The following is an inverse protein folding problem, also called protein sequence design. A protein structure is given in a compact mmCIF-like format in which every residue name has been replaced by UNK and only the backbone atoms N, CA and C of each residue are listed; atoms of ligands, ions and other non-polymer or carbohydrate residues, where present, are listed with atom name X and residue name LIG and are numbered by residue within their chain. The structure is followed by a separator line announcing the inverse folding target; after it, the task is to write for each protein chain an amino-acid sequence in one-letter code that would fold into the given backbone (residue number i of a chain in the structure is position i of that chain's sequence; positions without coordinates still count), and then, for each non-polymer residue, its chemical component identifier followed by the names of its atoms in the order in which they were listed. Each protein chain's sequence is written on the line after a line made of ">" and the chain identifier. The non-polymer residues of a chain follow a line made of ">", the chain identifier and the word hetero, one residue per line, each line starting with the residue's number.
data_IF_118116622459
#
_entry.id   IF_118116622459
#
_cell.length_a   1.000
_cell.length_b   1.000
_cell.length_c   1.000
_cell.angle_alpha   90.00
_cell.angle_beta   90.00
_cell.angle_gamma   90.00
#
_symmetry.space_group_name_H-M   'P 1'
#
loop_
_entity.id
_entity.type
_entity.pdbx_description
1 polymer ?
#
# COMPACT_ATOMS: atom_id res chain seq x y z
N UNK A 1 -4.26 -19.42 7.46
CA UNK A 1 -3.20 -19.26 6.51
C UNK A 1 -2.15 -18.13 7.47
N UNK A 2 -1.59 -17.92 7.49
CA UNK A 2 -0.44 -16.92 7.92
C UNK A 2 -0.70 -16.13 6.88
N UNK A 3 -1.45 -14.73 6.50
CA UNK A 3 -1.63 -13.90 5.83
C UNK A 3 -0.78 -12.59 6.23
N UNK A 4 0.49 -12.29 5.26
CA UNK A 4 0.99 -11.01 5.28
C UNK A 4 0.94 -9.91 4.23
N UNK A 5 0.88 -8.87 4.78
CA UNK A 5 0.64 -7.83 3.90
C UNK A 5 1.53 -6.54 4.71
N UNK A 6 1.56 -5.74 3.40
CA UNK A 6 1.79 -3.77 4.21
C UNK A 6 1.15 -3.53 2.99
N UNK A 7 0.61 -2.07 3.59
CA UNK A 7 -0.34 -1.17 2.72
C UNK A 7 0.99 -0.05 3.17
N UNK A 8 1.22 1.09 1.97
CA UNK A 8 1.70 2.26 2.47
C UNK A 8 1.15 3.55 1.67
N UNK A 9 1.54 4.86 2.63
CA UNK A 9 0.68 6.06 2.03
C UNK A 9 1.39 6.17 0.78
N UNK A 10 1.49 6.77 -0.21
CA UNK A 10 1.98 7.15 -1.48
C UNK A 10 3.23 8.31 -0.65
N UNK A 11 4.09 8.72 -1.12
CA UNK A 11 5.00 9.70 -1.07
C UNK A 11 4.45 10.75 -1.41
N UNK A 12 5.58 11.75 -0.86
CA UNK A 12 5.30 14.18 -0.72
C UNK A 12 4.53 13.58 -2.19
N UNK A 13 3.33 14.69 -2.53
CA UNK A 13 3.32 15.76 -3.47
C UNK A 13 4.33 17.10 -3.64
N UNK A 14 4.32 17.20 -5.30
CA UNK A 14 5.19 18.57 -5.34
C UNK A 14 4.55 19.58 -4.99
N UNK A 15 5.01 20.60 -4.11
CA UNK A 15 4.14 21.79 -3.02
C UNK A 15 5.29 22.52 -2.86
N UNK A 16 5.16 24.28 -3.18
CA UNK A 16 6.08 24.99 -3.08
C UNK A 16 6.96 25.23 -3.97
N UNK A 17 8.41 25.21 -3.37
CA UNK A 17 9.90 24.80 -3.99
C UNK A 17 10.08 23.35 -4.16
N UNK A 18 9.17 22.32 -3.32
CA UNK A 18 10.14 21.41 -3.50
C UNK A 18 9.33 20.78 -5.07
N UNK A 19 10.15 20.66 -5.62
CA UNK A 19 9.75 20.58 -7.33
C UNK A 19 9.04 18.99 -7.41
N UNK A 20 8.45 18.48 -8.49
CA UNK A 20 8.39 16.94 -9.26
C UNK A 20 9.62 16.75 -9.47
N UNK A 21 9.52 15.28 -9.15
CA UNK A 21 11.04 14.68 -9.62
C UNK A 21 10.67 14.25 -11.47
N UNK A 22 11.91 14.26 -11.64
CA UNK A 22 11.77 14.60 -13.33
C UNK A 22 11.52 12.53 -13.68
N UNK A 23 11.82 11.75 -13.13
CA UNK A 23 11.83 10.44 -13.00
C UNK A 23 10.28 9.88 -12.35
N UNK A 24 9.52 10.63 -11.60
CA UNK A 24 8.37 9.81 -10.90
C UNK A 24 7.47 10.70 -11.21
N UNK A 25 6.91 10.94 -11.90
CA UNK A 25 5.52 11.90 -11.78
C UNK A 25 4.76 11.68 -11.01
N UNK A 26 4.03 12.95 -10.30
CA UNK A 26 3.51 12.76 -9.25
C UNK A 26 3.66 12.94 -7.65
N UNK A 27 5.40 12.34 -7.41
CA UNK A 27 5.82 12.63 -6.23
C UNK A 27 6.98 13.81 -6.56
N UNK A 28 7.70 14.78 -5.07
CA UNK A 28 8.33 15.75 -5.63
C UNK A 28 10.05 14.80 -5.17
N UNK A 29 10.89 15.52 -5.31
CA UNK A 29 12.32 15.50 -5.09
C UNK A 29 12.66 14.79 -4.00
N UNK A 30 12.02 15.86 -2.69
CA UNK A 30 11.94 15.21 -1.21
C UNK A 30 10.94 13.82 -1.34
N UNK A 31 9.86 13.81 -1.85
CA UNK A 31 9.15 12.47 -1.79
C UNK A 31 10.00 11.50 -2.70
N UNK A 32 10.65 11.78 -3.04
CA UNK A 32 11.60 10.47 -3.63
C UNK A 32 12.40 9.49 -3.10
N UNK A 33 13.22 10.89 -1.95
CA UNK A 33 14.33 10.64 -0.97
C UNK A 33 13.39 10.14 0.57
N UNK A 34 11.88 10.49 1.21
CA UNK A 34 11.39 9.45 1.48
C UNK A 34 10.99 8.03 1.31
N UNK A 35 10.46 8.14 -0.16
CA UNK A 35 10.51 6.98 -0.76
C UNK A 35 11.63 5.56 -0.66
N UNK A 36 12.42 6.12 -0.62
CA UNK A 36 14.31 5.60 -0.71
C UNK A 36 14.82 4.91 1.13
N UNK A 37 14.34 5.94 1.49
CA UNK A 37 14.41 5.71 3.34
C UNK A 37 13.10 4.43 3.38
N UNK A 38 11.75 4.57 3.36
CA UNK A 38 10.83 3.51 3.38
C UNK A 38 11.24 2.51 2.44
N UNK A 39 12.11 2.25 1.60
CA UNK A 39 12.43 1.20 0.75
C UNK A 39 13.60 0.29 1.88
N UNK A 40 14.52 1.01 2.63
CA UNK A 40 15.18 0.13 3.38
C UNK A 40 14.38 -0.63 4.33
N UNK A 41 13.19 0.16 4.88
CA UNK A 41 12.53 -0.77 6.04
C UNK A 41 11.96 -1.98 5.19
N UNK A 42 11.41 -1.58 4.00
CA UNK A 42 10.50 -3.23 3.41
C UNK A 42 12.15 -4.09 3.23
N UNK A 43 12.87 -4.02 2.83
CA UNK A 43 14.25 -4.78 2.68
C UNK A 43 14.27 -5.19 3.74
N UNK A 44 14.51 -4.67 4.95
CA UNK A 44 14.84 -5.24 6.24
C UNK A 44 13.49 -6.14 6.72
N UNK A 45 12.40 -5.88 6.49
CA UNK A 45 10.98 -6.59 6.89
C UNK A 45 11.57 -7.85 5.67
N UNK A 46 11.46 -7.88 4.46
CA UNK A 46 11.75 -9.32 3.96
C UNK A 46 13.34 -9.83 4.10
N UNK A 47 14.30 -9.49 4.91
CA UNK A 47 15.01 -9.92 5.39
C UNK A 47 14.74 -11.08 6.56
N UNK A 48 13.59 -10.74 7.48
CA UNK A 48 12.97 -11.48 8.83
C UNK A 48 12.50 -12.50 8.33
N UNK A 49 11.82 -12.52 7.08
CA UNK A 49 11.08 -13.54 6.62
C UNK A 49 11.82 -14.66 6.22
N UNK A 50 11.15 -15.82 6.28
CA UNK A 50 12.14 -17.35 5.79
C UNK A 50 12.79 -17.10 4.17
N UNK A 51 13.20 -18.14 3.65
CA UNK A 51 14.15 -18.14 2.46
C UNK A 51 12.79 -18.39 1.61
N UNK A 52 13.03 -18.08 0.77
CA UNK A 52 11.92 -18.40 -0.45
C UNK A 52 10.84 -17.53 -0.30
N UNK A 53 10.73 -16.58 0.27
CA UNK A 53 9.29 -15.60 0.85
C UNK A 53 9.61 -14.74 -0.93
N UNK A 54 8.26 -14.82 -1.47
CA UNK A 54 7.95 -13.79 -2.50
C UNK A 54 7.22 -12.72 -2.26
N UNK A 55 7.62 -11.50 -2.84
CA UNK A 55 7.01 -10.03 -1.95
C UNK A 55 6.64 -9.47 -3.29
N UNK A 56 5.14 -9.11 -3.64
CA UNK A 56 5.13 -8.53 -4.63
C UNK A 56 4.42 -7.21 -4.09
N UNK A 57 4.76 -5.84 -4.65
CA UNK A 57 4.30 -4.68 -4.25
C UNK A 57 3.54 -4.76 -5.86
N UNK A 58 1.95 -4.43 -5.58
CA UNK A 58 1.39 -4.82 -6.89
C UNK A 58 -0.07 -3.71 -6.61
N UNK A 59 -0.29 -3.33 -5.52
CA UNK A 59 -1.25 -2.74 -5.67
C UNK A 59 -0.95 -0.87 -5.98
N UNK A 60 -1.74 -0.21 -6.82
CA UNK A 60 -1.96 1.15 -6.55
C UNK A 60 -2.98 1.66 -7.01
N UNK A 61 -3.61 2.77 -6.53
CA UNK A 61 -4.30 3.81 -7.55
C UNK A 61 -4.08 4.44 -8.56
N UNK A 62 -5.13 4.83 -9.49
CA UNK A 62 -5.12 5.83 -10.36
C UNK A 62 -4.16 6.93 -10.16
N UNK A 63 -4.03 7.41 -9.23
CA UNK A 63 -3.38 8.72 -8.93
C UNK A 63 -1.66 8.45 -9.47
N UNK A 64 -1.28 9.24 -10.18
CA UNK A 64 -0.03 9.25 -10.29
C UNK A 64 1.19 8.63 -9.33
N UNK A 65 0.94 9.34 -8.41
CA UNK A 65 1.62 9.35 -6.88
C UNK A 65 1.91 7.89 -6.33
N UNK A 66 1.11 7.30 -6.63
CA UNK A 66 0.89 5.99 -5.49
C UNK A 66 1.84 5.05 -6.56
N UNK A 67 1.62 4.68 -7.91
CA UNK A 67 2.49 4.17 -9.02
C UNK A 67 4.48 4.34 -8.44
N UNK A 68 4.20 5.79 -8.60
CA UNK A 68 5.75 6.33 -8.52
C UNK A 68 6.13 6.09 -7.31
N UNK A 69 5.41 6.20 -6.08
CA UNK A 69 6.23 5.73 -4.70
C UNK A 69 6.35 4.51 -4.71
N UNK A 70 5.65 3.37 -5.35
CA UNK A 70 5.97 1.93 -5.48
C UNK A 70 7.35 1.48 -6.17
N UNK A 71 7.32 2.20 -7.93
CA UNK A 71 8.56 1.92 -8.39
C UNK A 71 9.49 2.79 -7.83
N UNK A 72 9.80 3.58 -6.95
CA UNK A 72 10.87 4.16 -6.01
C UNK A 72 11.23 3.21 -4.92
N UNK A 73 10.73 2.40 -4.54
CA UNK A 73 10.77 1.06 -3.49
C UNK A 73 11.58 0.02 -4.26
N UNK A 74 11.15 -0.59 -5.43
CA UNK A 74 11.67 -1.36 -6.25
C UNK A 74 12.93 -1.25 -6.90
N UNK A 75 13.12 0.26 -7.45
CA UNK A 75 14.84 0.83 -8.00
C UNK A 75 15.26 1.17 -6.82
N UNK A 76 14.72 1.58 -5.84
CA UNK A 76 15.46 1.95 -4.62
C UNK A 76 16.27 0.26 -3.90
N UNK A 77 15.67 -0.68 -3.55
CA UNK A 77 15.96 -2.25 -3.19
C UNK A 77 16.79 -2.59 -4.21
N UNK A 78 16.45 -2.71 -5.52
CA UNK A 78 17.33 -3.33 -6.27
C UNK A 78 18.70 -2.35 -6.75
N UNK A 79 18.57 -1.17 -6.08
CA UNK A 79 20.03 -0.61 -5.70
C UNK A 79 21.00 -0.92 -4.92
N UNK A 80 19.99 -1.17 -3.61
CA UNK A 80 20.73 -1.33 -2.56
C UNK A 80 21.33 -2.98 -2.59
N UNK A 81 20.41 -3.72 -2.78
CA UNK A 81 21.14 -5.28 -3.06
C UNK A 81 22.26 -5.60 -4.05
N UNK A 82 22.30 -4.73 -5.44
CA UNK A 82 23.71 -4.82 -6.04
C UNK A 82 24.65 -4.05 -5.33
N UNK A 83 24.52 -2.99 -4.66
CA UNK A 83 25.59 -2.19 -3.75
C UNK A 83 26.06 -3.26 -2.95
N UNK A 84 25.54 -3.92 -2.11
CA UNK A 84 25.87 -4.66 -0.85
C UNK A 84 25.99 -6.07 -1.10
N UNK A 85 25.95 -6.32 -2.39
CA UNK A 85 26.46 -7.68 -3.60
C UNK A 85 26.23 -8.92 -2.58
N UNK A 86 24.71 -8.67 -2.59
CA UNK A 86 23.46 -9.34 -2.25
C UNK A 86 23.02 -10.52 -3.15
N UNK A 87 23.16 -11.51 -2.80
CA UNK A 87 22.61 -12.72 -3.50
C UNK A 87 21.86 -13.82 -4.01
N UNK A 88 21.18 -13.60 -2.50
CA UNK A 88 20.24 -14.49 -1.59
C UNK A 88 18.57 -13.65 -2.27
N UNK A 89 18.72 -12.31 -2.62
CA UNK A 89 17.65 -11.78 -2.89
C UNK A 89 17.34 -11.15 -4.64
N UNK A 90 16.32 -11.28 -5.12
CA UNK A 90 16.58 -11.24 -6.47
C UNK A 90 15.31 -9.93 -6.53
N UNK A 91 15.31 -9.15 -7.52
CA UNK A 91 14.27 -8.04 -7.39
C UNK A 91 14.19 -7.86 -9.28
N UNK A 92 12.37 -8.21 -9.83
CA UNK A 92 12.24 -7.61 -11.03
C UNK A 92 11.51 -6.42 -10.76
N UNK A 93 11.40 -5.55 -11.96
CA UNK A 93 10.78 -4.25 -12.05
C UNK A 93 10.18 -4.56 -13.46
N UNK A 94 9.54 -3.43 -14.15
CA UNK A 94 8.74 -3.56 -15.02
C UNK A 94 10.12 -3.45 -16.38
N UNK A 95 11.24 -2.54 -15.98
CA UNK A 95 11.75 -2.56 -17.17
C UNK A 95 12.42 -3.92 -17.17
N UNK A 96 12.79 -5.12 -16.09
CA UNK A 96 13.57 -5.97 -16.41
C UNK A 96 13.01 -7.03 -17.96
N UNK A 97 11.66 -6.61 -17.87
CA UNK A 97 10.71 -7.69 -18.63
C UNK A 97 10.03 -6.56 -19.81
N UNK A 98 10.41 -5.35 -20.07
CA UNK A 98 10.25 -4.01 -21.03
C UNK A 98 10.07 -5.30 -22.81
N UNK A 99 11.39 -5.80 -23.22
CA UNK A 99 11.17 -6.39 -24.18
C UNK A 99 10.68 -7.52 -24.24
N UNK A 100 9.95 -8.61 -23.18
CA UNK A 100 9.35 -9.42 -23.28
C UNK A 100 7.12 -8.88 -23.79
N UNK A 101 7.69 -9.30 -24.64
CA UNK A 101 6.29 -8.90 -25.90
C UNK A 101 4.90 -10.19 -24.82
N UNK A 102 3.98 -9.23 -25.14
CA UNK A 102 2.61 -9.88 -24.53
C UNK A 102 2.72 -10.28 -22.88
N UNK A 103 1.49 -10.22 -22.28
CA UNK A 103 1.40 -9.96 -20.68
C UNK A 103 1.42 -11.80 -20.44
N UNK A 104 1.22 -13.01 -21.00
CA UNK A 104 1.14 -14.39 -20.82
C UNK A 104 2.73 -14.26 -20.26
N UNK A 105 3.63 -14.18 -21.76
CA UNK A 105 4.74 -14.47 -21.77
C UNK A 105 5.95 -13.84 -20.50
N UNK A 106 5.01 -12.44 -20.10
CA UNK A 106 5.56 -12.04 -18.87
C UNK A 106 5.47 -12.57 -17.91
N UNK A 107 4.59 -13.20 -17.66
CA UNK A 107 4.18 -14.12 -16.30
C UNK A 107 4.59 -15.34 -16.34
N UNK A 108 4.49 -15.68 -17.93
CA UNK A 108 5.45 -17.12 -17.82
C UNK A 108 7.00 -16.95 -17.42
N UNK A 109 7.55 -16.09 -17.94
CA UNK A 109 9.27 -15.37 -17.34
C UNK A 109 9.18 -15.23 -15.83
N UNK A 110 8.58 -14.55 -15.49
CA UNK A 110 8.31 -14.10 -13.65
C UNK A 110 8.14 -15.21 -12.94
N UNK A 111 7.32 -16.19 -13.34
CA UNK A 111 7.12 -17.83 -12.89
C UNK A 111 8.05 -18.74 -13.03
N UNK A 112 8.78 -19.01 -14.12
CA UNK A 112 10.29 -19.48 -14.65
C UNK A 112 11.16 -18.68 -13.71
N UNK A 113 11.46 -17.67 -13.49
CA UNK A 113 12.54 -16.72 -12.26
C UNK A 113 12.34 -17.46 -11.12
N UNK A 114 11.00 -17.53 -10.63
CA UNK A 114 10.73 -18.17 -9.26
C UNK A 114 10.86 -19.35 -8.94
N UNK A 115 10.52 -19.94 -10.09
CA UNK A 115 10.99 -22.00 -10.24
C UNK A 115 12.20 -21.94 -10.34
N UNK A 116 13.37 -21.52 -10.75
CA UNK A 116 14.74 -21.49 -11.19
C UNK A 116 15.50 -21.21 -9.35
N UNK A 117 14.83 -20.45 -8.65
CA UNK A 117 15.17 -19.72 -7.66
C UNK A 117 14.68 -20.20 -6.12
N UNK A 118 14.10 -21.59 -5.78
CA UNK A 118 13.41 -21.92 -4.94
C UNK A 118 13.87 -21.43 -3.54
N UNK A 119 15.55 -21.48 -3.30
CA UNK A 119 15.45 -20.51 -2.15
C UNK A 119 15.85 -19.40 -2.09
N UNK A 120 15.93 -18.09 -2.58
CA UNK A 120 16.18 -16.65 -3.11
C UNK A 120 14.81 -16.33 -2.39
N UNK A 121 14.53 -15.12 -1.61
CA UNK A 121 13.87 -14.57 -1.74
C UNK A 121 13.52 -13.37 -2.73
N UNK A 122 12.40 -13.16 -3.17
CA UNK A 122 11.91 -12.51 -4.95
C UNK A 122 11.41 -11.07 -4.44
N UNK A 123 11.42 -9.75 -4.73
CA UNK A 123 10.65 -8.73 -4.86
C UNK A 123 10.09 -8.24 -6.18
N UNK A 124 8.89 -8.42 -6.19
CA UNK A 124 8.03 -8.33 -7.83
C UNK A 124 7.62 -7.02 -7.79
N UNK A 125 8.49 -5.79 -8.36
CA UNK A 125 8.01 -4.72 -8.46
C UNK A 125 6.77 -4.37 -9.65
N UNK A 126 5.60 -4.24 -10.07
CA UNK A 126 4.98 -4.32 -10.87
C UNK A 126 3.29 -3.41 -10.64
N UNK A 127 3.64 -2.64 -9.89
CA UNK A 127 2.26 -1.60 -9.32
C UNK A 127 1.43 -1.78 -10.54
N UNK A 128 0.23 -2.12 -10.43
CA UNK A 128 -1.03 -2.17 -11.14
C UNK A 128 -2.08 -1.54 -10.57
N UNK A 129 -2.87 -0.67 -11.42
CA UNK A 129 -3.47 -0.26 -10.97
C UNK A 129 -5.01 -1.01 -10.79
N UNK A 130 -5.83 -1.18 -9.36
CA UNK A 130 -7.13 -1.54 -9.10
C UNK A 130 -8.31 -0.81 -8.66
N UNK A 131 -9.71 -0.62 -9.38
CA UNK A 131 -10.36 -0.23 -9.17
C UNK A 131 -10.82 -0.39 -7.44
N UNK A 132 -10.27 -1.59 -6.75
CA UNK A 132 -10.18 -1.68 -5.38
C UNK A 132 -9.66 -0.84 -4.73
N UNK A 133 -8.50 -0.01 -5.30
CA UNK A 133 -8.24 0.89 -4.36
C UNK A 133 -8.25 2.39 -5.24
N UNK A 134 -8.90 2.50 -6.18
CA UNK A 134 -9.59 3.72 -6.56
C UNK A 134 -9.98 4.84 -5.67
N UNK A 135 -9.32 6.15 -6.05
CA UNK A 135 -9.53 7.40 -5.63
C UNK A 135 -11.08 8.30 -5.68
N UNK A 136 -11.00 7.56 -7.68
CA UNK A 136 -12.18 8.47 -7.89
C UNK A 136 -13.40 7.36 -7.28
N UNK A 137 -14.71 7.89 -8.00
CA UNK A 137 -15.92 7.19 -7.17
C UNK A 137 -16.50 7.54 -5.82
N UNK A 138 -15.47 7.64 -4.67
CA UNK A 138 -15.39 7.83 -3.28
C UNK A 138 -15.19 9.58 -3.11
N UNK A 139 -13.74 9.63 -2.75
CA UNK A 139 -13.37 10.91 -2.67
C UNK A 139 -13.56 11.90 -3.90
N UNK A 140 -13.48 11.61 -5.57
CA UNK A 140 -13.06 12.00 -6.57
C UNK A 140 -14.18 11.86 -7.00
N UNK A 141 -14.62 13.10 -7.97
CA UNK A 141 -15.34 12.81 -9.47
C UNK A 141 -14.50 12.45 -10.62
N UNK A 142 -15.50 11.85 -11.87
CA UNK A 142 -14.59 11.26 -13.24
C UNK A 142 -13.93 12.65 -13.02
N UNK A 143 -13.47 13.78 -13.13
CA UNK A 143 -12.88 14.57 -13.49
C UNK A 143 -11.33 14.68 -12.43
N UNK A 144 -11.70 14.03 -11.62
CA UNK A 144 -10.89 14.31 -10.85
C UNK A 144 -10.96 15.33 -9.29
N UNK A 145 -12.00 16.29 -9.18
CA UNK A 145 -11.93 16.96 -8.57
C UNK A 145 -12.60 16.37 -6.82
N UNK A 146 -12.57 17.04 -5.94
CA UNK A 146 -13.19 15.97 -4.72
C UNK A 146 -14.70 16.34 -4.97
N UNK A 147 -14.84 15.38 -4.42
CA UNK A 147 -16.91 15.33 -4.52
C UNK A 147 -17.43 16.17 -3.59
N UNK A 148 -18.71 16.79 -3.88
CA UNK A 148 -19.20 17.41 -2.75
C UNK A 148 -19.50 17.17 -1.19
N UNK A 149 -19.24 15.90 -1.01
CA UNK A 149 -19.59 14.97 0.23
C UNK A 149 -17.97 15.46 0.95
N UNK A 150 -16.64 15.39 0.08
CA UNK A 150 -15.52 15.80 0.79
C UNK A 150 -15.01 17.23 0.93
N UNK A 151 -15.62 18.02 0.25
CA UNK A 151 -15.82 19.59 0.15
C UNK A 151 -15.95 20.28 1.64
N UNK A 152 -17.38 19.50 1.82
CA UNK A 152 -18.17 19.75 3.07
C UNK A 152 -17.61 19.12 4.31
N UNK A 153 -17.30 17.89 4.11
CA UNK A 153 -16.07 17.11 5.08
C UNK A 153 -14.83 17.68 5.49
N UNK A 154 -14.28 18.12 4.59
CA UNK A 154 -13.03 19.36 4.82
C UNK A 154 -13.30 20.66 5.06
N UNK A 155 -14.67 21.57 4.79
CA UNK A 155 -14.73 22.33 5.38
C UNK A 155 -15.01 22.75 6.42
N UNK A 156 -15.86 21.81 7.37
CA UNK A 156 -16.81 21.50 8.43
C UNK A 156 -15.32 20.98 9.47
N UNK A 157 -14.54 20.67 9.49
CA UNK A 157 -12.89 20.03 10.02
C UNK A 157 -12.12 21.04 9.50
N UNK A 158 -12.12 22.20 9.44
CA UNK A 158 -11.06 23.66 9.02
C UNK A 158 -9.72 22.96 8.41
N UNK A 159 -10.09 22.02 7.34
CA UNK A 159 -9.32 21.99 6.03
C UNK A 159 -7.84 20.82 7.26
N UNK A 160 -8.73 20.62 8.48
CA UNK A 160 -7.51 19.32 9.24
C UNK A 160 -7.91 17.88 8.59
N UNK A 161 -7.09 17.52 8.31
CA UNK A 161 -7.10 15.83 7.35
C UNK A 161 -7.58 15.10 8.61
N UNK A 162 -7.16 15.10 9.52
CA UNK A 162 -7.21 14.26 10.62
C UNK A 162 -8.40 14.39 11.44
N UNK A 163 -8.82 15.42 12.15
CA UNK A 163 -10.32 16.11 12.68
C UNK A 163 -11.64 15.40 11.12
N UNK A 164 -11.43 15.63 9.88
CA UNK A 164 -12.28 15.24 8.93
C UNK A 164 -12.13 13.68 8.66
N UNK A 165 -11.08 13.19 8.77
CA UNK A 165 -11.29 11.31 8.82
C UNK A 165 -12.06 10.93 10.04
N UNK A 166 -12.10 11.17 11.28
CA UNK A 166 -12.46 11.15 12.41
C UNK A 166 -14.16 11.47 11.96
N UNK A 167 -14.52 12.57 11.70
CA UNK A 167 -15.51 12.91 11.06
C UNK A 167 -16.47 12.07 10.52
N UNK A 168 -15.58 11.61 9.22
CA UNK A 168 -16.00 10.59 8.16
C UNK A 168 -16.39 9.04 8.87
N UNK A 169 -15.44 8.80 9.81
CA UNK A 169 -15.55 7.75 10.96
C UNK A 169 -16.93 7.25 11.17
N UNK A 170 -17.27 8.86 11.90
CA UNK A 170 -18.25 8.97 12.87
C UNK A 170 -19.55 8.85 11.78
N UNK A 171 -19.77 9.58 11.01
CA UNK A 171 -20.96 9.67 10.17
C UNK A 171 -21.56 8.84 8.77
N UNK A 172 -20.22 7.96 8.55
CA UNK A 172 -20.35 6.58 8.15
C UNK A 172 -20.38 7.22 6.17
N UNK A 173 -20.36 8.54 6.04
CA UNK A 173 -20.35 8.55 4.71
C UNK A 173 -21.68 9.45 4.57
N UNK A 174 -22.39 9.87 5.35
CA UNK A 174 -23.21 10.76 5.39
C UNK A 174 -23.31 12.05 5.95
N UNK A 175 -23.32 13.22 5.24
CA UNK A 175 -23.72 14.46 6.02
C UNK A 175 -24.46 15.07 5.55
N UNK A 176 -26.02 15.14 6.13
CA UNK A 176 -27.46 16.12 5.75
C UNK A 176 -27.61 15.42 4.45
N UNK A 177 -27.99 15.54 2.96
CA UNK A 177 -28.45 14.73 1.74
C UNK A 177 -27.14 14.22 1.37
N UNK A 178 -26.03 14.87 1.73
CA UNK A 178 -24.54 14.44 0.88
C UNK A 178 -24.23 13.31 0.96
N UNK A 179 -23.93 12.03 0.32
CA UNK A 179 -23.48 10.60 0.38
C UNK A 179 -21.93 10.66 -0.05
N UNK A 180 -21.02 10.54 0.54
CA UNK A 180 -19.86 10.00 0.48
C UNK A 180 -19.83 8.26 0.74
N UNK A 181 -18.26 7.60 0.79
CA UNK A 181 -17.75 6.66 0.95
C UNK A 181 -18.09 5.75 1.87
N UNK A 182 -18.42 5.08 2.20
CA UNK A 182 -18.46 4.50 3.60
C UNK A 182 -17.68 3.84 3.71
N UNK A 183 -16.59 4.20 5.47
CA UNK A 183 -15.55 3.60 6.07
C UNK A 183 -15.57 2.16 5.96
N UNK A 184 -16.45 1.92 6.41
CA UNK A 184 -16.48 -0.36 6.14
C UNK A 184 -16.52 -0.34 5.00
N UNK A 185 -16.92 0.37 3.80
CA UNK A 185 -17.02 -0.51 2.38
C UNK A 185 -15.65 -0.42 2.14
N UNK A 186 -14.82 0.88 2.00
CA UNK A 186 -13.55 1.18 1.92
C UNK A 186 -12.87 0.45 2.13
N UNK A 187 -12.50 -0.02 3.42
CA UNK A 187 -11.38 -0.92 4.27
C UNK A 187 -11.77 -2.48 3.63
N UNK A 188 -13.25 -3.02 3.50
CA UNK A 188 -13.49 -4.17 2.86
C UNK A 188 -13.20 -4.54 1.07
N UNK A 189 -13.27 -2.99 0.60
CA UNK A 189 -13.13 -2.59 -0.69
C UNK A 189 -11.22 -2.74 -1.09
N UNK A 190 -10.46 -2.27 -0.23
CA UNK A 190 -9.04 -2.36 0.12
C UNK A 190 -8.37 -3.55 0.34
N UNK A 191 -9.27 -4.64 1.20
CA UNK A 191 -8.43 -5.76 1.57
C UNK A 191 -8.90 -6.73 0.31
N UNK A 192 -10.51 -6.57 -0.19
CA UNK A 192 -10.84 -7.31 -1.30
C UNK A 192 -9.82 -7.40 -2.68
N UNK A 193 -9.24 -6.12 -2.66
CA UNK A 193 -7.77 -5.36 -3.76
C UNK A 193 -6.73 -6.76 -3.61
N UNK A 194 -6.01 -6.70 -2.10
CA UNK A 194 -5.15 -7.21 -1.64
C UNK A 194 -5.65 -8.66 -1.87
N UNK A 195 -6.54 -9.27 -1.42
CA UNK A 195 -6.63 -10.75 -1.70
C UNK A 195 -6.95 -11.19 -3.27
N UNK A 196 -7.35 -10.25 -3.80
CA UNK A 196 -7.13 -10.09 -5.51
C UNK A 196 -6.05 -10.44 -6.05
N UNK A 197 -5.18 -9.50 -5.45
CA UNK A 197 -3.82 -9.65 -5.82
C UNK A 197 -2.86 -10.76 -5.30
N UNK A 198 -3.19 -11.51 -4.05
CA UNK A 198 -2.71 -12.53 -3.16
C UNK A 198 -3.33 -13.56 -4.35
N UNK A 199 -4.71 -13.95 -5.32
CA UNK A 199 -5.03 -14.74 -5.54
C UNK A 199 -3.84 -14.90 -7.14
N UNK A 200 -4.05 -14.07 -7.60
CA UNK A 200 -3.14 -13.85 -8.42
C UNK A 200 -1.71 -14.38 -8.50
N UNK A 201 -1.19 -14.10 -7.71
CA UNK A 201 0.08 -14.26 -7.07
C UNK A 201 0.32 -15.79 -7.16
N UNK A 202 -0.60 -16.47 -6.31
CA UNK A 202 -0.81 -17.68 -5.81
C UNK A 202 -0.83 -18.26 -6.71
N UNK A 203 -1.31 -18.41 -7.97
CA UNK A 203 -1.03 -19.12 -9.46
C UNK A 203 0.22 -19.18 -10.06
N UNK A 204 0.76 -18.78 -9.61
CA UNK A 204 2.51 -18.82 -10.38
C UNK A 204 3.64 -19.00 -9.38
N UNK A 205 3.66 -18.38 -7.91
CA UNK A 205 4.47 -18.59 -7.02
C UNK A 205 5.04 -20.44 -6.48
N UNK A 206 4.11 -21.44 -6.37
CA UNK A 206 4.14 -22.35 -6.12
C UNK A 206 4.03 -22.55 -5.11
N UNK A 207 3.00 -22.49 -3.91
CA UNK A 207 3.43 -22.89 -2.64
C UNK A 207 4.59 -21.80 -1.43
N UNK A 208 5.14 -20.65 -2.23
CA UNK A 208 5.86 -20.07 -1.55
C UNK A 208 5.50 -19.23 -0.69
N UNK A 209 5.77 -18.81 0.58
CA UNK A 209 5.54 -17.41 1.30
C UNK A 209 5.38 -16.32 0.71
N UNK A 210 3.78 -15.76 0.91
CA UNK A 210 3.72 -14.61 0.25
C UNK A 210 3.24 -13.52 0.82
N UNK A 211 4.11 -12.17 0.48
CA UNK A 211 3.67 -10.90 1.19
C UNK A 211 3.22 -10.37 -0.16
N UNK A 212 1.67 -9.50 0.35
CA UNK A 212 1.21 -8.58 -0.27
C UNK A 212 1.71 -6.84 -0.43
N UNK A 213 2.51 -6.35 -1.13
CA UNK A 213 2.43 -4.76 -1.04
C UNK A 213 1.86 -3.68 -1.66
N UNK A 214 1.17 -2.71 -1.74
CA UNK A 214 0.24 -1.89 -2.38
C UNK A 214 0.76 -0.36 -1.39
N UNK A 215 0.64 0.37 -2.44
CA UNK A 215 0.29 1.83 -2.53
C UNK A 215 -0.76 2.67 -2.15
N UNK A 216 -1.24 3.51 -1.35
CA UNK A 216 -2.49 3.93 -1.55
C UNK A 216 -3.14 5.56 -0.91
N UNK A 217 -3.80 6.13 -0.08
CA UNK A 217 -3.76 7.25 0.03
C UNK A 217 -4.32 6.95 1.85
N UNK A 218 -3.85 8.09 2.76
CA UNK A 218 -4.46 7.89 4.34
C UNK A 218 -5.54 7.47 4.34
N UNK A 219 -6.47 8.32 4.16
CA UNK A 219 -8.25 8.04 4.67
C UNK A 219 -8.45 6.77 4.45
N UNK A 220 -8.25 5.93 3.21
CA UNK A 220 -8.39 4.39 3.10
C UNK A 220 -7.70 3.50 4.04
N UNK A 221 -6.36 3.80 3.87
CA UNK A 221 -5.17 3.00 4.56
C UNK A 221 -6.07 2.93 6.39
N UNK A 222 -6.15 4.16 6.52
CA UNK A 222 -6.76 4.77 8.49
C UNK A 222 -7.76 3.68 8.18
N UNK A 223 -8.68 3.42 7.60
CA UNK A 223 -9.96 2.41 7.80
C UNK A 223 -9.92 1.12 7.81
N UNK A 224 -8.65 0.63 7.11
CA UNK A 224 -8.09 -0.72 7.04
C UNK A 224 -7.76 -0.92 8.23
N UNK A 225 -6.77 -0.20 8.97
CA UNK A 225 -6.13 -0.33 10.19
C UNK A 225 -7.13 -0.50 11.25
N UNK A 226 -8.07 0.62 11.46
CA UNK A 226 -9.12 0.87 11.81
C UNK A 226 -10.46 -0.68 12.22
N UNK A 227 -10.38 -0.87 10.80
CA UNK A 227 -11.53 -2.46 10.62
C UNK A 227 -10.48 -3.15 11.20
N UNK A 228 -9.34 -3.73 10.95
CA UNK A 228 -8.55 -4.80 11.52
C UNK A 228 -8.09 -4.82 13.02
N UNK A 229 -8.55 -3.31 13.56
CA UNK A 229 -7.68 -3.61 14.98
C UNK A 229 -9.16 -3.71 15.83
N UNK A 230 -10.46 -3.57 14.86
CA UNK A 230 -11.25 -3.52 16.03
C UNK A 230 -12.46 -4.18 15.26
N UNK A 231 -12.11 -5.60 15.11
CA UNK A 231 -13.19 -6.55 14.40
C UNK A 231 -14.29 -6.18 13.40
N UNK A 232 -13.69 -5.13 12.73
CA UNK A 232 -14.34 -4.46 11.76
C UNK A 232 -15.63 -3.58 12.30
N UNK A 233 -15.31 -3.17 13.43
CA UNK A 233 -16.10 -1.17 13.36
C UNK A 233 -15.40 -0.63 13.05
N UNK A 234 -15.81 0.32 12.78
CA UNK A 234 -15.13 1.58 12.44
C UNK A 234 -15.48 2.90 12.92
N UNK A 235 -15.02 3.33 13.65
CA UNK A 235 -15.28 4.89 14.08
C UNK A 235 -14.56 5.56 14.83
N UNK A 236 -14.67 6.58 15.29
CA UNK A 236 -13.85 7.90 16.01
C UNK A 236 -13.18 7.08 17.29
N UNK A 237 -13.64 6.66 18.02
CA UNK A 237 -13.79 5.81 19.44
C UNK A 237 -12.75 4.86 18.98
N UNK A 238 -13.16 3.72 18.24
CA UNK A 238 -12.20 2.66 17.88
C UNK A 238 -11.00 3.34 17.22
N UNK A 239 -10.74 4.02 16.62
CA UNK A 239 -9.68 5.06 16.04
C UNK A 239 -8.89 5.48 17.36
N UNK A 240 -9.20 6.24 18.14
CA UNK A 240 -8.68 6.95 19.14
C UNK A 240 -8.48 5.68 20.51
N UNK A 241 -8.88 4.63 20.37
CA UNK A 241 -8.50 3.60 21.45
C UNK A 241 -7.18 2.60 20.54
N UNK A 242 -6.89 3.20 19.42
CA UNK A 242 -5.15 2.54 18.85
C UNK A 242 -4.49 3.61 19.06
N UNK A 243 -4.71 5.00 19.72
CA UNK A 243 -3.53 5.59 20.48
C UNK A 243 -2.58 6.27 19.29
N UNK A 244 -3.49 6.46 17.76
CA UNK A 244 -2.31 6.23 16.83
C UNK A 244 -3.25 7.78 16.50
N UNK A 245 -2.22 8.35 15.09
CA UNK A 245 -2.12 9.47 14.09
C UNK A 245 -2.84 9.21 13.25
N UNK A 246 -3.16 10.03 12.07
CA UNK A 246 -3.11 9.50 10.94
C UNK A 246 -2.31 9.31 10.01
N UNK A 247 -2.05 8.19 9.22
CA UNK A 247 -0.95 8.01 8.26
C UNK A 247 -0.36 8.54 7.92
N UNK A 248 0.84 8.89 7.97
CA UNK A 248 2.03 9.47 7.11
C UNK A 248 2.43 9.55 6.24
N UNK A 249 2.95 10.20 5.51
CA UNK A 249 3.64 9.57 3.95
C UNK A 249 4.67 8.81 3.91
N UNK A 250 4.18 7.85 3.09
CA UNK A 250 5.28 6.94 3.57
C UNK A 250 5.28 5.58 4.36
N UNK A 251 4.60 5.72 5.60
CA UNK A 251 4.32 5.01 7.00
C UNK A 251 2.93 3.82 6.28
N UNK A 252 3.66 2.73 6.73
CA UNK A 252 3.28 1.26 6.68
C UNK A 252 1.84 0.93 7.48
N UNK A 253 1.25 0.06 7.04
CA UNK A 253 -0.16 -0.17 7.87
C UNK A 253 0.85 -2.20 7.28
N UNK A 254 0.94 -2.69 8.33
CA UNK A 254 1.33 -4.06 8.02
C UNK A 254 0.84 -4.95 8.90
N UNK A 255 0.35 -6.12 8.18
CA UNK A 255 -0.46 -7.78 8.79
C UNK A 255 0.56 -8.21 9.07
N UNK A 256 1.48 -9.11 10.41
CA UNK A 256 2.12 -9.79 9.80
C UNK A 256 2.31 -11.10 11.48
N UNK A 257 2.98 -11.83 11.19
CA UNK A 257 2.89 -13.05 12.58
C UNK A 257 4.17 -13.03 12.95
N UNK A 258 3.63 -13.08 14.77
CA UNK A 258 4.95 -12.65 15.27
C UNK A 258 4.51 -13.64 16.48
N UNK A 259 5.23 -14.54 17.09
CA UNK A 259 5.11 -15.54 18.06
C UNK A 259 4.11 -16.21 18.11
N UNK A 260 3.61 -16.44 17.14
CA UNK A 260 1.98 -17.33 17.06
C UNK A 260 0.87 -16.58 17.11
N UNK A 261 1.38 -15.11 16.84
CA UNK A 261 0.26 -14.08 17.11
C UNK A 261 -0.08 -13.15 15.40
N UNK A 262 -1.17 -12.83 15.23
CA UNK A 262 -1.49 -11.87 14.38
C UNK A 262 -1.05 -10.32 14.75
N UNK A 263 -0.04 -9.78 14.33
CA UNK A 263 0.19 -8.16 14.87
C UNK A 263 0.01 -7.20 13.70
N UNK A 264 -1.22 -5.95 13.96
CA UNK A 264 -1.14 -5.32 13.12
C UNK A 264 -0.52 -4.62 13.50
N UNK A 265 0.67 -3.69 12.93
CA UNK A 265 1.24 -2.54 12.76
C UNK A 265 1.01 -1.33 12.21
N UNK A 266 1.04 -0.04 12.69
CA UNK A 266 0.16 0.82 12.01
C UNK A 266 1.17 2.40 11.81
N UNK A 267 1.59 2.77 11.17
CA UNK A 267 2.71 3.49 11.54
C UNK A 267 3.99 2.66 12.78
N UNK A 268 3.40 3.82 13.61
CA UNK A 268 5.07 3.15 14.82
C UNK A 268 4.24 2.54 16.09
N UNK A 269 2.65 2.61 15.60
CA UNK A 269 2.17 1.55 16.80
C UNK A 269 1.97 -0.33 16.06
N UNK A 270 1.96 -0.97 17.24
CA UNK A 270 2.05 -2.21 17.03
C UNK A 270 0.81 -2.91 17.91
N UNK A 271 -0.15 -3.16 17.17
CA UNK A 271 -1.71 -3.63 17.91
C UNK A 271 -1.92 -5.55 17.82
N UNK A 272 -1.73 -5.85 19.04
CA UNK A 272 -2.05 -7.60 18.82
C UNK A 272 -3.44 -7.39 18.10
N UNK A 273 -3.39 -8.75 17.05
CA UNK A 273 -4.94 -8.97 17.06
C UNK A 273 -5.60 -10.41 17.67
N UNK A 274 -6.50 -10.32 18.66
CA UNK A 274 -6.89 -11.77 19.60
C UNK A 274 -7.83 -12.19 17.78
N UNK A 275 -7.76 -13.20 18.56
CA UNK A 275 -8.78 -14.27 17.58
C UNK A 275 -10.42 -14.49 18.54
#
# INVERSE_FOLDING_TARGET
>A
MNENFFLTRHSMKPKGEDLESSEFVGISEKGVELAKERAQEILKDLEQLENGTVMLIGGVSEMPRTKSTAMVYGKEIKNLIKEQSRDNVIVLLPEDINEIKGFTNKVDFIAEQIKANPGKKMILDFPLFMKEFSFKGGWLDDKGNLTDYAKELLRRNENDEEKAMKDWFDNQGRIEDLVGPSPKEVAEQQLSGVERLRKFAKKYISGRPLVIGSVGHSWNLDAVAVYLANNGEINKESFERMKAKMIGETEMIKLSWRDGKQVLEYGDVVIPLEK
#
